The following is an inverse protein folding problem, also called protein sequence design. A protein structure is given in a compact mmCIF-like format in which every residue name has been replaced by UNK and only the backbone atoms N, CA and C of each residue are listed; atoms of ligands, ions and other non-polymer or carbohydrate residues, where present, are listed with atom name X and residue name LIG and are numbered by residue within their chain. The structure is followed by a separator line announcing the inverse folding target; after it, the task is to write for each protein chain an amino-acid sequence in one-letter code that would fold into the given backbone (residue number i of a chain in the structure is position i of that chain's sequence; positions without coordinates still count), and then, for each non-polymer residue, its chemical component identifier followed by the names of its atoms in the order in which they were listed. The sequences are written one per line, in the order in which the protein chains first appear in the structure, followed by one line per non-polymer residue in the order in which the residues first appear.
data_IF_543415882160
#
_entry.id   IF_543415882160
#
_cell.length_a   1.000
_cell.length_b   1.000
_cell.length_c   1.000
_cell.angle_alpha   90.00
_cell.angle_beta   90.00
_cell.angle_gamma   90.00
#
_symmetry.space_group_name_H-M   'P 1'
#
loop_
_entity.id
_entity.type
_entity.pdbx_description
1 polymer ?
#
# COMPACT_ATOMS: atom_id res chain seq x y z
N UNK A 1 5.73 5.25 -8.09
CA UNK A 1 6.35 6.36 -7.04
C UNK A 1 5.09 6.80 -6.20
N UNK A 2 4.31 5.92 -5.30
CA UNK A 2 3.59 5.76 -4.60
C UNK A 2 3.94 6.63 -2.88
N UNK A 3 4.89 6.16 -2.78
CA UNK A 3 5.17 6.38 -1.12
C UNK A 3 6.07 8.20 -1.66
N UNK A 4 6.08 8.78 -2.32
CA UNK A 4 6.38 10.40 -2.79
C UNK A 4 5.46 10.76 -3.07
N UNK A 5 4.03 10.71 -3.22
CA UNK A 5 3.20 10.96 -4.07
C UNK A 5 2.90 12.75 -3.20
N UNK A 6 3.03 12.38 -2.09
CA UNK A 6 2.86 14.34 -1.24
C UNK A 6 4.19 14.75 -1.14
N UNK A 7 5.45 14.59 -1.89
CA UNK A 7 6.55 15.29 -1.91
C UNK A 7 6.17 16.75 -3.04
N UNK A 8 5.53 16.77 -3.78
CA UNK A 8 5.17 18.54 -4.34
C UNK A 8 4.33 18.87 -3.05
N UNK A 9 3.22 18.40 -2.49
CA UNK A 9 2.44 19.40 -1.57
C UNK A 9 3.16 19.62 -0.49
N UNK A 10 4.33 18.48 -0.01
CA UNK A 10 5.10 18.56 1.32
C UNK A 10 6.21 20.37 0.67
N UNK A 11 6.54 20.52 -0.44
CA UNK A 11 7.53 21.38 -0.74
C UNK A 11 6.78 23.10 -1.31
N UNK A 12 5.54 22.46 -1.53
CA UNK A 12 4.66 23.76 -1.73
C UNK A 12 4.22 24.89 -0.54
N UNK A 13 3.93 23.88 0.93
CA UNK A 13 3.59 24.42 1.95
C UNK A 13 5.26 24.54 2.97
N UNK A 14 6.05 24.32 2.35
CA UNK A 14 7.34 24.72 2.65
C UNK A 14 7.86 25.94 2.04
N UNK A 15 7.36 26.06 1.03
CA UNK A 15 8.22 27.32 -0.03
C UNK A 15 6.90 28.67 0.80
N UNK A 16 4.97 28.20 1.07
CA UNK A 16 4.82 29.14 1.38
C UNK A 16 4.76 29.52 2.88
N UNK A 17 5.76 28.77 3.60
CA UNK A 17 5.77 29.34 4.99
C UNK A 17 7.03 29.85 5.00
N UNK A 18 7.64 29.91 4.10
CA UNK A 18 9.38 30.58 3.68
C UNK A 18 9.18 31.61 3.26
N UNK A 19 7.88 32.48 2.68
CA UNK A 19 7.34 33.57 2.18
C UNK A 19 6.52 34.39 3.32
N UNK A 20 6.79 35.09 4.19
CA UNK A 20 6.24 36.19 5.01
C UNK A 20 6.49 35.43 6.54
N UNK A 21 7.71 35.40 6.72
CA UNK A 21 8.40 35.26 8.00
C UNK A 21 7.36 35.71 9.11
N UNK A 22 6.40 36.88 9.26
CA UNK A 22 6.01 37.73 10.32
C UNK A 22 4.63 36.93 10.75
N UNK A 23 4.23 35.88 9.90
CA UNK A 23 3.29 34.96 10.58
C UNK A 23 3.73 34.20 11.90
N UNK A 24 2.83 34.03 12.68
CA UNK A 24 3.11 33.62 13.93
C UNK A 24 3.39 32.12 13.84
N UNK A 25 2.52 31.85 13.32
CA UNK A 25 1.59 30.16 13.19
C UNK A 25 1.56 29.73 11.62
N UNK A 26 2.58 29.20 11.50
CA UNK A 26 2.47 28.40 9.92
C UNK A 26 1.71 27.69 9.67
N UNK A 27 1.02 27.55 8.07
CA UNK A 27 -0.38 27.33 7.29
C UNK A 27 0.01 26.18 7.34
N UNK A 28 -1.48 25.56 6.58
CA UNK A 28 -1.35 23.99 6.83
C UNK A 28 -0.86 23.28 7.71
N UNK A 29 -0.16 23.51 8.72
CA UNK A 29 0.66 23.02 9.98
C UNK A 29 -0.41 21.43 9.90
N UNK A 30 -1.68 21.64 9.96
CA UNK A 30 -2.78 20.13 10.32
C UNK A 30 -2.25 19.36 9.36
N UNK A 31 -2.37 19.65 8.17
CA UNK A 31 -2.18 18.77 6.73
C UNK A 31 -0.88 18.07 7.07
N UNK A 32 0.25 19.45 6.97
CA UNK A 32 1.47 19.10 7.17
C UNK A 32 2.02 17.23 8.17
N UNK A 33 0.91 17.86 9.40
CA UNK A 33 1.30 16.94 10.45
C UNK A 33 0.43 15.35 9.89
N UNK A 34 -0.62 15.52 9.50
CA UNK A 34 -1.70 14.53 9.06
C UNK A 34 -0.48 13.86 7.81
N UNK A 35 -0.29 14.11 6.77
CA UNK A 35 1.16 13.86 5.79
C UNK A 35 1.77 13.22 6.28
N UNK A 36 2.20 13.75 7.16
CA UNK A 36 3.77 12.93 8.05
C UNK A 36 3.55 11.53 8.57
N UNK A 37 2.29 12.03 9.01
CA UNK A 37 2.01 10.37 10.21
C UNK A 37 1.86 9.66 9.05
N UNK A 38 0.98 10.05 7.87
CA UNK A 38 0.54 9.58 6.49
C UNK A 38 2.04 7.99 5.74
N UNK A 39 2.99 9.00 5.66
CA UNK A 39 3.95 8.60 4.84
C UNK A 39 4.89 8.10 5.85
N UNK A 40 5.02 8.03 7.19
CA UNK A 40 5.47 7.50 8.33
C UNK A 40 5.01 5.98 8.65
N UNK A 41 3.52 5.99 8.65
CA UNK A 41 2.80 4.50 8.60
C UNK A 41 3.02 3.99 7.74
N UNK A 42 2.83 4.43 6.29
CA UNK A 42 2.78 3.88 5.16
C UNK A 42 4.57 3.13 4.78
N UNK A 43 5.68 4.27 5.17
CA UNK A 43 7.20 3.23 5.29
C UNK A 43 7.22 2.73 6.18
N UNK A 44 6.96 2.47 7.74
CA UNK A 44 6.85 1.56 8.49
C UNK A 44 6.17 0.01 7.97
N UNK A 45 5.40 0.20 7.35
CA UNK A 45 4.06 -1.10 6.80
C UNK A 45 5.32 -1.40 5.86
N UNK A 46 5.86 -0.91 4.90
CA UNK A 46 6.72 -1.17 3.58
C UNK A 46 7.82 -1.65 4.39
N UNK A 47 8.43 -1.32 5.57
CA UNK A 47 9.40 -1.78 5.73
C UNK A 47 9.72 -3.20 6.57
N UNK A 48 8.14 -3.66 7.81
CA UNK A 48 8.26 -4.38 8.67
C UNK A 48 7.10 -5.34 7.91
N UNK A 49 5.92 -5.15 7.80
CA UNK A 49 5.67 -6.18 7.07
C UNK A 49 4.47 -6.56 5.61
N UNK A 50 5.60 -5.17 5.10
CA UNK A 50 5.07 -5.19 3.69
C UNK A 50 3.93 -4.78 3.34
N UNK A 51 3.64 -4.01 1.99
CA UNK A 51 2.68 -3.79 1.46
C UNK A 51 1.84 -4.83 0.52
N UNK A 52 0.41 -4.34 0.27
CA UNK A 52 -0.33 -5.68 -0.67
C UNK A 52 -0.14 -4.37 -1.67
N UNK A 53 0.13 -4.73 -3.12
CA UNK A 53 -0.09 -4.20 -4.51
C UNK A 53 -0.73 -5.24 -5.16
N UNK A 54 -1.73 -4.82 -6.60
CA UNK A 54 -1.40 -5.68 -7.55
C UNK A 54 -0.40 -6.63 -7.83
N UNK A 55 -0.45 -7.95 -7.89
CA UNK A 55 0.42 -8.40 -8.65
C UNK A 55 0.81 -8.11 -10.41
N UNK A 56 1.87 -7.14 -10.59
CA UNK A 56 2.20 -7.17 -12.30
C UNK A 56 2.92 -7.91 -12.75
N UNK A 57 3.60 -9.04 -12.27
CA UNK A 57 4.33 -9.63 -13.17
C UNK A 57 3.34 -11.18 -13.73
N UNK A 58 2.62 -10.68 -13.28
CA UNK A 58 1.36 -12.35 -13.84
C UNK A 58 0.44 -11.15 -15.25
N UNK A 59 1.00 -11.88 -16.26
CA UNK A 59 -0.04 -11.30 -17.35
C UNK A 59 -1.75 -11.30 -17.44
N UNK A 60 -2.19 -12.61 -16.24
CA UNK A 60 -3.68 -12.85 -15.98
C UNK A 60 -4.10 -11.37 -15.02
N UNK A 61 -2.90 -11.20 -13.48
CA UNK A 61 -3.68 -10.60 -12.57
C UNK A 61 -3.33 -9.03 -13.83
N UNK A 62 -2.82 -8.35 -14.45
CA UNK A 62 -2.26 -6.80 -15.49
C UNK A 62 -3.83 -7.19 -16.17
N UNK A 63 -4.39 -7.98 -16.63
CA UNK A 63 -5.72 -7.71 -17.64
C UNK A 63 -6.88 -7.77 -16.69
N UNK A 64 -7.30 -8.34 -15.77
CA UNK A 64 -7.76 -7.96 -14.82
C UNK A 64 -8.03 -6.59 -14.04
N UNK A 65 -6.80 -6.15 -13.43
CA UNK A 65 -6.63 -4.90 -13.28
C UNK A 65 -6.88 -3.92 -14.28
N UNK A 66 -6.27 -3.94 -15.29
CA UNK A 66 -6.64 -2.90 -16.63
C UNK A 66 -8.08 -2.85 -16.84
N UNK A 67 -8.83 -4.23 -16.60
CA UNK A 67 -10.48 -4.44 -16.63
C UNK A 67 -11.10 -3.93 -15.87
N UNK A 68 -10.48 -3.68 -14.55
CA UNK A 68 -11.08 -2.94 -13.69
C UNK A 68 -11.75 -1.57 -13.63
N UNK A 69 -12.95 -1.67 -13.43
CA UNK A 69 -13.72 -0.50 -13.34
C UNK A 69 -13.55 0.12 -12.16
N UNK A 70 -12.86 0.36 -11.35
CA UNK A 70 -12.88 0.68 -9.50
C UNK A 70 -13.88 -0.05 -8.66
N UNK A 71 -14.74 -0.54 -9.25
CA UNK A 71 -15.69 -1.14 -8.51
C UNK A 71 -15.38 -1.95 -7.92
N UNK A 72 -16.05 -2.07 -6.51
CA UNK A 72 -15.40 -2.64 -4.72
C UNK A 72 -15.86 -4.24 -5.22
N UNK A 73 -16.57 -4.61 -5.81
CA UNK A 73 -17.54 -5.71 -6.18
C UNK A 73 -16.30 -7.06 -6.85
N UNK A 74 -15.68 -5.87 -7.69
CA UNK A 74 -14.42 -6.82 -8.44
C UNK A 74 -13.17 -7.01 -7.63
N UNK A 75 -13.24 -6.28 -6.14
CA UNK A 75 -11.99 -6.21 -5.32
C UNK A 75 -10.90 -7.88 -5.34
N UNK A 76 -11.96 -8.26 -4.62
CA UNK A 76 -11.11 -9.93 -4.13
C UNK A 76 -10.71 -10.65 -5.26
N UNK A 77 -11.10 -10.19 -6.90
CA UNK A 77 -10.93 -11.09 -8.24
C UNK A 77 -9.26 -10.44 -7.89
N UNK A 78 -8.85 -9.31 -7.49
CA UNK A 78 -7.58 -8.93 -7.82
C UNK A 78 -6.47 -9.63 -7.22
N UNK A 79 -5.76 -10.13 -8.22
CA UNK A 79 -4.71 -11.08 -7.15
C UNK A 79 -3.60 -9.70 -6.75
N UNK A 80 -3.31 -10.03 -5.47
CA UNK A 80 -2.56 -8.93 -4.66
C UNK A 80 -1.28 -9.88 -4.41
N UNK A 81 -0.30 -9.50 -3.95
CA UNK A 81 1.29 -9.87 -3.67
C UNK A 81 1.46 -8.93 -2.86
N UNK A 82 2.41 -9.27 -1.93
CA UNK A 82 2.86 -8.14 -0.75
C UNK A 82 4.40 -8.09 -1.11
N UNK A 83 4.18 -6.63 -1.31
CA UNK A 83 6.19 -6.10 -1.33
C UNK A 83 6.60 -5.60 0.06
N UNK A 84 8.11 -6.31 0.25
CA UNK A 84 8.35 -5.81 1.55
C UNK A 84 9.49 -5.21 1.27
N UNK A 85 10.75 -3.74 1.90
CA UNK A 85 11.63 -3.63 1.68
C UNK A 85 12.49 -4.64 1.75
N UNK A 86 13.46 -4.77 0.50
CA UNK A 86 14.39 -5.81 0.12
C UNK A 86 15.59 -5.09 0.85
N UNK A 87 15.97 -5.56 2.33
CA UNK A 87 17.05 -5.35 2.90
C UNK A 87 18.43 -5.91 2.15
N UNK A 88 18.21 -6.88 0.84
CA UNK A 88 19.50 -7.43 0.27
C UNK A 88 20.44 -6.35 -0.25
N UNK A 89 21.91 -6.32 1.18
CA UNK A 89 22.83 -6.01 0.10
C UNK A 89 23.54 -7.05 -0.73
N UNK A 90 23.54 -7.36 -1.75
CA UNK A 90 24.10 -8.38 -2.54
C UNK A 90 25.33 -9.30 -1.83
N UNK A 91 24.53 -10.27 -1.63
CA UNK A 91 25.70 -11.81 -1.53
C UNK A 91 24.83 -12.55 -3.39
N UNK A 92 25.23 -12.16 -4.28
CA UNK A 92 25.03 -13.13 -5.35
C UNK A 92 25.27 -14.49 -4.26
N UNK A 93 24.08 -15.45 -4.76
CA UNK A 93 24.52 -16.92 -5.07
C UNK A 93 23.01 -17.75 -5.36
N UNK A 94 22.68 -18.34 -6.61
CA UNK A 94 21.82 -18.29 -7.28
C UNK A 94 21.22 -19.63 -6.93
N UNK A 95 19.89 -19.81 -7.55
CA UNK A 95 19.13 -21.29 -7.27
C UNK A 95 17.86 -20.86 -6.68
N UNK A 96 16.50 -20.93 -7.15
CA UNK A 96 15.79 -21.64 -6.73
C UNK A 96 14.74 -21.40 -5.99
N UNK A 97 13.83 -21.33 -5.74
CA UNK A 97 12.25 -21.70 -5.01
C UNK A 97 11.05 -21.39 -3.92
N UNK A 98 9.73 -22.17 -4.39
CA UNK A 98 9.01 -21.41 -3.79
C UNK A 98 8.54 -20.09 -3.70
N UNK A 99 7.03 -19.77 -4.20
CA UNK A 99 5.77 -19.19 -4.34
C UNK A 99 4.81 -19.65 -2.73
N UNK A 100 5.26 -18.99 -1.59
CA UNK A 100 3.78 -19.17 -0.76
C UNK A 100 2.90 -18.58 -1.20
N UNK A 101 1.90 -19.46 -1.91
CA UNK A 101 0.53 -19.67 -2.11
C UNK A 101 -0.25 -20.02 -0.93
N UNK A 102 -0.62 -19.20 0.10
CA UNK A 102 -1.55 -19.10 1.24
C UNK A 102 -3.02 -19.86 0.73
N UNK A 103 -3.56 -20.76 0.83
CA UNK A 103 -4.96 -21.14 0.28
C UNK A 103 -5.55 -20.96 1.50
N UNK A 104 -6.33 -19.67 2.10
CA UNK A 104 -7.38 -19.76 3.01
C UNK A 104 -8.65 -20.60 2.43
N UNK A 105 -8.88 -21.74 2.69
CA UNK A 105 -9.87 -22.51 2.54
C UNK A 105 -11.10 -21.79 3.39
N UNK A 106 -12.12 -21.58 2.79
CA UNK A 106 -13.10 -21.05 3.10
C UNK A 106 -14.48 -22.05 3.03
N UNK A 107 -14.45 -22.92 4.40
CA UNK A 107 -15.73 -23.86 4.64
C UNK A 107 -16.63 -23.07 5.48
N UNK A 108 -17.39 -23.00 4.21
CA UNK A 108 -19.08 -22.33 4.37
C UNK A 108 -19.32 -23.64 5.30
N UNK A 109 -19.19 -23.13 6.39
CA UNK A 109 -20.57 -24.48 7.07
C UNK A 109 -21.58 -23.33 7.71
N UNK A 110 -22.71 -23.62 6.48
CA UNK A 110 -24.26 -23.57 6.40
C UNK A 110 -24.37 -24.76 7.98
N UNK A 111 -25.16 -24.50 8.90
CA UNK A 111 -26.15 -25.16 9.66
C UNK A 111 -27.52 -23.81 10.41
N UNK A 112 -28.52 -24.50 9.50
CA UNK A 112 -29.88 -23.92 9.58
C UNK A 112 -30.75 -24.98 10.71
N UNK A 113 -31.46 -24.45 10.94
CA UNK A 113 -32.43 -24.77 11.95
C UNK A 113 -32.31 -26.16 12.50
N UNK A 114 -33.00 -26.54 14.15
CA UNK A 114 -34.23 -26.15 14.46
C UNK A 114 -34.71 -27.23 16.08
N UNK A 115 -35.15 -26.19 16.68
CA UNK A 115 -36.06 -26.66 18.32
C UNK A 115 -35.69 -27.55 19.55
N UNK A 116 -35.63 -26.54 20.23
CA UNK A 116 -37.11 -27.04 21.41
C UNK A 116 -37.40 -25.50 22.36
#
# INVERSE_FOLDING_TARGET
RYLQRFQDELEQIELKNQIGQRQKTPQYASRKALIETTINTERHEYETNGIEIPNLTRIDAVKELRNWDGSIRLMPRLKLCLIKHNNSTSNKNDDDDDNQIVSIDNENESMDSDVE
#
